data_IF_997240035781
#
_entry.id   IF_997240035781
#
_cell.length_a   1.000
_cell.length_b   1.000
_cell.length_c   1.000
_cell.angle_alpha   90.00
_cell.angle_beta   90.00
_cell.angle_gamma   90.00
#
_symmetry.space_group_name_H-M   'P 1'
#
loop_
_entity.id
_entity.type
_entity.pdbx_description
1 polymer ?
#
# COMPACT_ATOMS: atom_id res chain seq x y z
N UNK A 1 -52.55 29.22 24.53
CA UNK A 1 -51.86 29.37 23.48
C UNK A 1 -51.51 28.29 22.93
N UNK A 2 -52.20 27.53 22.17
CA UNK A 2 -51.73 26.41 21.45
C UNK A 2 -50.73 26.30 20.28
N UNK A 3 -49.64 26.02 20.54
CA UNK A 3 -48.82 25.49 19.63
C UNK A 3 -48.82 24.54 18.91
N UNK A 4 -49.12 23.55 18.50
CA UNK A 4 -49.21 22.58 17.83
C UNK A 4 -50.16 22.35 16.50
N UNK A 5 -49.52 22.93 15.30
CA UNK A 5 -49.62 22.80 13.82
C UNK A 5 -48.69 23.14 12.98
N UNK A 6 -48.57 22.74 12.05
CA UNK A 6 -47.60 22.79 10.67
C UNK A 6 -46.30 22.19 10.63
N UNK A 7 -46.53 20.60 10.44
CA UNK A 7 -45.38 20.22 9.63
C UNK A 7 -45.86 19.88 8.05
N UNK A 8 -46.09 20.85 7.60
CA UNK A 8 -45.94 20.24 5.71
C UNK A 8 -45.29 19.45 5.44
N UNK A 9 -46.20 18.29 5.14
CA UNK A 9 -45.00 16.94 4.08
C UNK A 9 -44.78 17.56 2.70
N UNK A 10 -43.53 18.36 2.88
CA UNK A 10 -43.20 18.04 1.42
C UNK A 10 -42.15 16.82 1.14
N UNK A 11 -43.32 16.28 0.13
CA UNK A 11 -42.30 15.02 -0.51
C UNK A 11 -42.41 15.71 -1.88
N UNK A 12 -40.86 16.23 -2.47
CA UNK A 12 -40.12 16.41 -3.29
C UNK A 12 -39.99 14.88 -3.95
N UNK A 13 -40.27 14.93 -5.31
CA UNK A 13 -40.38 13.62 -6.26
C UNK A 13 -38.51 14.13 -6.15
N UNK A 14 -37.78 12.71 -5.95
CA UNK A 14 -36.38 12.71 -6.44
C UNK A 14 -36.16 12.00 -7.89
N UNK A 15 -35.36 13.03 -9.10
CA UNK A 15 -35.79 12.83 -10.17
C UNK A 15 -34.89 11.13 -10.58
N UNK A 16 -35.47 10.45 -11.50
CA UNK A 16 -34.87 9.49 -11.48
C UNK A 16 -33.67 9.48 -13.13
N UNK A 17 -33.38 9.14 -12.24
CA UNK A 17 -31.73 9.67 -13.44
C UNK A 17 -31.91 8.03 -14.07
N UNK A 18 -32.16 8.02 -15.53
CA UNK A 18 -32.42 6.78 -15.78
C UNK A 18 -30.51 7.06 -16.75
N UNK A 19 -29.73 5.90 -16.25
CA UNK A 19 -28.24 6.28 -17.07
C UNK A 19 -28.95 5.14 -18.43
N UNK A 20 -28.25 5.60 -19.56
CA UNK A 20 -28.85 5.25 -21.04
C UNK A 20 -27.33 4.69 -20.81
N UNK A 21 -27.55 3.28 -20.85
CA UNK A 21 -26.63 1.96 -21.02
C UNK A 21 -26.07 2.14 -22.31
N UNK A 22 -25.87 3.01 -23.63
CA UNK A 22 -25.47 3.45 -24.57
C UNK A 22 -24.15 3.34 -24.80
N UNK A 23 -23.40 2.18 -25.08
CA UNK A 23 -22.24 2.19 -26.38
C UNK A 23 -20.69 2.78 -25.47
N UNK A 24 -20.31 1.58 -24.80
CA UNK A 24 -19.06 1.96 -24.91
C UNK A 24 -17.98 0.45 -26.32
N UNK A 25 -18.17 1.71 -27.44
CA UNK A 25 -17.01 1.02 -28.22
C UNK A 25 -16.16 0.22 -27.96
N UNK A 26 -15.58 -0.95 -28.61
CA UNK A 26 -14.41 -1.79 -28.45
C UNK A 26 -13.79 -0.54 -29.68
N UNK A 27 -12.79 0.41 -28.76
CA UNK A 27 -11.66 0.97 -29.49
C UNK A 27 -10.01 -0.15 -29.45
N UNK A 28 -9.88 -0.71 -30.65
CA UNK A 28 -8.86 -1.37 -30.79
C UNK A 28 -7.49 -1.12 -30.49
N UNK A 29 -6.81 -2.55 -30.30
CA UNK A 29 -5.68 -2.39 -30.02
C UNK A 29 -4.69 -1.87 -31.38
N UNK A 30 -3.79 -0.70 -31.15
CA UNK A 30 -2.75 -0.15 -31.62
C UNK A 30 -1.34 -0.72 -30.94
N UNK A 31 -0.70 -1.73 -31.91
CA UNK A 31 0.35 -2.15 -31.63
C UNK A 31 1.33 -0.85 -31.24
N UNK A 32 2.14 -0.38 -30.54
CA UNK A 32 3.54 0.43 -30.50
C UNK A 32 4.70 -0.85 -30.31
N UNK A 33 5.49 -1.32 -31.12
CA UNK A 33 6.68 -1.98 -30.72
C UNK A 33 7.10 -0.64 -30.56
N UNK A 34 7.44 -0.14 -29.55
CA UNK A 34 9.18 0.68 -28.64
C UNK A 34 10.14 0.24 -28.34
N UNK A 35 11.18 -0.17 -29.44
CA UNK A 35 12.35 -1.19 -29.64
C UNK A 35 12.64 0.39 -27.87
N UNK A 36 13.77 -0.06 -27.20
CA UNK A 36 14.14 0.69 -26.59
C UNK A 36 15.07 -0.24 -25.25
N UNK A 37 16.43 -0.36 -25.79
CA UNK A 37 17.59 -0.15 -24.57
C UNK A 37 17.05 -0.40 -23.08
N UNK A 38 17.42 -1.91 -23.18
CA UNK A 38 17.83 -1.96 -21.56
C UNK A 38 18.84 -1.55 -21.03
N UNK A 39 18.81 -0.52 -20.59
CA UNK A 39 19.63 0.07 -19.34
C UNK A 39 20.19 -1.05 -18.04
N UNK A 40 21.15 -1.74 -18.52
CA UNK A 40 21.87 -2.63 -17.05
C UNK A 40 22.23 -1.57 -15.90
N UNK A 41 21.42 -1.86 -15.12
CA UNK A 41 21.68 -1.67 -13.73
C UNK A 41 22.72 -2.41 -13.22
N UNK A 42 23.59 -1.28 -13.21
CA UNK A 42 25.17 -1.75 -12.92
C UNK A 42 25.18 -1.76 -11.17
N UNK A 43 25.31 -2.82 -10.50
CA UNK A 43 25.58 -3.44 -9.52
C UNK A 43 26.72 -2.69 -8.69
N UNK A 44 26.06 -1.66 -7.98
CA UNK A 44 27.15 -0.34 -7.28
C UNK A 44 26.89 -1.25 -5.95
N UNK A 45 28.36 -1.69 -5.82
CA UNK A 45 29.14 -1.69 -4.71
C UNK A 45 28.83 -1.79 -3.48
N UNK A 46 28.93 -2.89 -2.97
CA UNK A 46 28.90 -3.19 -1.53
C UNK A 46 30.15 -2.88 -0.81
N UNK A 47 30.02 -2.11 0.02
CA UNK A 47 31.16 -1.39 0.76
C UNK A 47 31.90 -2.33 1.67
N UNK A 48 32.95 -2.85 1.11
CA UNK A 48 34.34 -4.11 1.26
C UNK A 48 34.60 -3.64 2.84
N UNK A 49 34.09 -5.05 3.55
CA UNK A 49 34.42 -4.53 4.99
C UNK A 49 36.09 -5.34 5.51
N UNK A 50 36.79 -4.63 5.39
CA UNK A 50 38.42 -4.73 5.61
C UNK A 50 37.99 -5.55 6.89
N UNK A 51 37.62 -6.71 7.04
CA UNK A 51 37.69 -7.56 8.68
C UNK A 51 39.77 -7.49 8.76
N UNK A 52 39.64 -6.58 9.60
CA UNK A 52 40.98 -6.47 10.31
C UNK A 52 41.47 -7.41 11.13
N UNK A 53 41.95 -8.74 10.28
CA UNK A 53 42.65 -9.65 11.24
C UNK A 53 43.74 -9.49 11.66
N UNK A 54 43.84 -9.57 13.57
CA UNK A 54 44.88 -9.54 14.18
C UNK A 54 45.03 -10.98 13.93
N UNK A 55 46.34 -11.17 13.53
CA UNK A 55 47.12 -12.19 13.11
C UNK A 55 47.68 -12.54 14.95
N UNK A 56 47.78 -13.47 15.58
CA UNK A 56 47.90 -13.92 16.83
C UNK A 56 48.17 -14.84 17.11
N UNK A 57 49.80 -15.76 17.18
CA UNK A 57 50.49 -16.78 16.94
C UNK A 57 50.24 -18.39 17.54
N UNK A 58 50.38 -19.15 16.31
CA UNK A 58 51.12 -20.50 16.10
C UNK A 58 50.85 -21.22 17.37
N UNK A 59 50.43 -22.72 16.62
CA UNK A 59 51.60 -23.88 17.36
C UNK A 59 50.92 -24.43 18.69
N UNK A 60 49.69 -25.31 17.81
CA UNK A 60 50.01 -26.93 18.79
C UNK A 60 48.93 -27.68 17.58
N UNK A 61 49.44 -28.46 17.35
CA UNK A 61 49.58 -29.86 16.34
C UNK A 61 49.08 -30.57 17.44
N UNK A 62 47.51 -31.07 17.69
CA UNK A 62 46.85 -31.33 18.33
C UNK A 62 46.03 -32.59 17.37
N UNK A 63 46.41 -34.08 17.83
CA UNK A 63 45.25 -35.03 17.41
C UNK A 63 44.53 -34.86 16.48
N UNK A 64 44.04 -35.00 15.31
CA UNK A 64 43.01 -34.61 14.73
C UNK A 64 42.02 -36.15 14.83
N UNK A 65 41.04 -35.85 15.88
CA UNK A 65 40.19 -37.31 16.20
C UNK A 65 38.41 -36.35 15.61
N UNK A 66 37.92 -37.25 14.28
CA UNK A 66 37.17 -36.98 13.13
C UNK A 66 35.93 -35.73 13.76
N UNK A 67 36.04 -34.63 13.50
CA UNK A 67 35.04 -33.51 13.43
C UNK A 67 33.68 -34.39 13.84
N UNK A 68 32.71 -34.88 14.85
CA UNK A 68 31.39 -34.60 14.60
C UNK A 68 30.76 -33.62 14.41
N UNK A 69 30.98 -33.95 12.58
CA UNK A 69 30.37 -32.58 12.23
C UNK A 69 28.32 -32.41 12.70
N UNK A 70 28.58 -31.11 13.30
CA UNK A 70 27.64 -30.40 14.08
C UNK A 70 26.50 -30.54 13.22
N UNK A 71 25.83 -31.78 13.68
CA UNK A 71 24.18 -31.85 13.34
C UNK A 71 23.45 -30.94 13.71
N UNK A 72 23.37 -29.40 13.09
CA UNK A 72 22.95 -28.15 13.22
C UNK A 72 21.12 -29.04 13.64
N UNK A 73 21.17 -29.09 15.52
CA UNK A 73 19.95 -29.51 15.66
C UNK A 73 18.78 -28.76 14.97
N UNK A 74 17.92 -29.61 14.09
CA UNK A 74 17.03 -28.86 13.48
C UNK A 74 15.94 -28.16 15.01
N UNK A 75 15.50 -26.96 14.39
CA UNK A 75 15.35 -26.28 15.63
C UNK A 75 14.03 -26.82 15.48
N UNK A 76 13.42 -27.00 16.98
CA UNK A 76 11.64 -27.36 16.76
C UNK A 76 11.00 -26.85 15.75
N UNK A 77 9.71 -27.59 15.70
CA UNK A 77 8.72 -27.18 14.66
C UNK A 77 8.17 -26.13 15.73
N UNK A 78 8.17 -26.12 16.46
CA UNK A 78 7.81 -24.99 17.57
C UNK A 78 8.07 -23.48 17.29
N UNK A 79 9.55 -23.65 16.97
CA UNK A 79 10.71 -22.43 16.86
C UNK A 79 10.29 -21.67 15.78
N UNK A 80 10.01 -22.26 14.81
CA UNK A 80 9.57 -22.02 13.62
C UNK A 80 8.38 -21.70 13.24
N UNK A 81 7.03 -22.29 14.03
CA UNK A 81 5.93 -21.24 14.13
C UNK A 81 5.81 -19.98 14.36
N UNK A 82 6.36 -20.23 16.25
CA UNK A 82 6.48 -18.77 16.57
C UNK A 82 7.41 -17.96 15.57
N UNK A 83 8.48 -18.01 15.38
CA UNK A 83 8.97 -17.17 13.96
C UNK A 83 8.40 -16.59 13.43
N UNK A 84 7.57 -17.85 12.19
CA UNK A 84 6.91 -17.46 11.12
C UNK A 84 5.00 -16.50 11.62
N UNK A 85 5.22 -17.04 12.68
CA UNK A 85 3.41 -15.83 13.04
C UNK A 85 4.48 -14.96 13.93
N UNK A 86 5.45 -14.00 14.39
CA UNK A 86 5.96 -12.58 14.49
C UNK A 86 6.27 -12.50 12.91
N UNK A 87 6.73 -13.10 11.80
CA UNK A 87 6.80 -12.55 10.64
C UNK A 87 5.43 -12.10 9.89
N UNK A 88 4.58 -12.91 10.36
CA UNK A 88 3.42 -12.30 9.53
C UNK A 88 2.94 -11.70 10.26
N UNK A 89 2.41 -11.05 11.82
CA UNK A 89 2.34 -9.73 12.65
C UNK A 89 3.07 -8.75 11.90
N UNK A 90 4.50 -8.93 11.59
CA UNK A 90 5.64 -7.99 11.18
C UNK A 90 4.97 -7.17 9.78
N UNK A 91 4.25 -8.02 8.96
CA UNK A 91 4.08 -8.24 7.37
C UNK A 91 2.40 -7.46 7.49
N UNK A 92 1.76 -8.27 8.55
CA UNK A 92 0.26 -7.46 8.76
C UNK A 92 0.44 -5.44 8.97
N UNK A 93 1.60 -5.55 9.93
CA UNK A 93 1.56 -3.91 10.74
C UNK A 93 2.02 -3.00 9.58
N UNK A 94 2.97 -3.70 9.03
CA UNK A 94 3.69 -3.13 7.72
C UNK A 94 2.89 -2.62 6.19
N UNK A 95 1.65 -3.62 6.53
CA UNK A 95 0.64 -3.17 5.19
C UNK A 95 -0.57 -2.21 5.93
N UNK A 96 -0.79 -2.66 7.18
CA UNK A 96 -1.41 -1.48 8.00
C UNK A 96 -1.00 -0.40 8.04
N UNK A 97 0.01 0.10 7.91
CA UNK A 97 0.96 1.35 8.76
C UNK A 97 0.04 2.70 7.46
N UNK A 98 -0.27 2.62 6.58
CA UNK A 98 -0.41 3.51 5.65
C UNK A 98 -2.06 3.82 6.30
N UNK A 99 -2.72 3.16 6.65
CA UNK A 99 -4.56 3.38 6.97
C UNK A 99 -5.09 3.15 8.15
N UNK A 100 -4.23 2.22 9.07
CA UNK A 100 -4.71 2.36 10.56
C UNK A 100 -3.98 3.04 11.34
N UNK A 101 -4.61 4.19 12.52
CA UNK A 101 -3.78 4.82 13.34
C UNK A 101 -2.90 4.01 14.22
N UNK A 102 -1.74 4.61 14.34
CA UNK A 102 -0.48 4.20 14.80
C UNK A 102 -0.83 3.28 16.49
N UNK A 103 -1.96 4.05 17.45
CA UNK A 103 -2.35 3.48 18.38
C UNK A 103 -2.71 2.29 18.39
N UNK A 104 -3.52 2.07 17.26
CA UNK A 104 -4.06 0.36 17.09
C UNK A 104 -3.34 -0.51 16.80
N UNK A 105 -1.51 -0.13 16.11
CA UNK A 105 -1.07 -1.14 15.34
C UNK A 105 -0.30 -1.91 16.36
N UNK A 106 -0.24 -1.51 17.79
CA UNK A 106 0.45 -2.52 19.05
C UNK A 106 -0.43 -3.70 18.87
N UNK A 107 -1.70 -3.41 18.52
CA UNK A 107 -2.53 -4.44 18.99
C UNK A 107 -3.30 -5.00 17.88
N UNK A 108 -2.93 -5.00 16.73
CA UNK A 108 -3.21 -5.31 14.94
C UNK A 108 -3.96 -6.52 15.39
N UNK A 109 -3.96 -7.26 16.00
CA UNK A 109 -5.30 -8.91 15.99
C UNK A 109 -6.41 -8.25 16.34
N UNK A 110 -6.81 -7.40 17.27
CA UNK A 110 -7.88 -6.82 17.78
C UNK A 110 -8.53 -5.94 16.77
N UNK A 111 -7.75 -5.35 15.84
CA UNK A 111 -8.28 -4.23 14.93
C UNK A 111 -9.24 -4.83 13.98
N UNK A 112 -10.74 -4.00 14.02
CA UNK A 112 -11.78 -4.29 13.71
C UNK A 112 -11.25 -3.56 11.86
N UNK A 113 -11.19 -3.81 11.33
CA UNK A 113 -11.18 -2.94 9.43
C UNK A 113 -12.44 -2.61 9.44
N UNK A 114 -13.91 -3.06 9.80
CA UNK A 114 -14.97 -2.99 9.41
C UNK A 114 -15.10 -1.14 9.85
N UNK A 115 -14.35 -0.53 10.85
CA UNK A 115 -14.73 0.28 11.76
C UNK A 115 -14.27 1.33 11.55
N UNK A 116 -14.60 2.36 10.63
CA UNK A 116 -14.30 3.64 10.24
C UNK A 116 -13.07 4.58 10.93
N UNK A 117 -13.98 4.37 12.15
CA UNK A 117 -12.79 5.35 13.47
C UNK A 117 -11.65 4.28 13.79
N UNK A 118 -11.26 3.10 13.38
CA UNK A 118 -9.40 3.34 13.38
C UNK A 118 -9.03 3.30 12.40
N UNK A 119 -9.75 3.98 11.11
CA UNK A 119 -8.75 4.07 9.92
C UNK A 119 -8.30 5.81 9.89
N UNK A 120 -7.36 5.85 9.07
CA UNK A 120 -6.98 6.85 9.37
C UNK A 120 -7.74 8.15 8.09
N UNK A 121 -7.85 8.90 7.87
CA UNK A 121 -8.67 9.82 7.12
C UNK A 121 -7.45 9.72 5.67
N UNK A 122 -8.59 9.85 4.65
CA UNK A 122 -7.83 10.22 3.46
C UNK A 122 -6.93 10.68 2.97
N UNK A 123 -6.99 12.08 4.13
CA UNK A 123 -6.15 12.88 3.28
C UNK A 123 -4.31 12.56 3.60
N UNK A 124 -4.77 11.69 4.87
CA UNK A 124 -3.32 11.37 5.30
C UNK A 124 -2.82 10.10 5.06
N UNK A 125 -3.42 9.20 4.10
CA UNK A 125 -3.36 7.85 3.17
C UNK A 125 -1.97 8.41 2.44
N UNK A 126 -1.16 7.38 2.51
CA UNK A 126 0.55 7.74 1.65
C UNK A 126 0.43 6.77 0.38
N UNK A 127 0.34 7.61 -0.69
CA UNK A 127 0.54 6.92 -2.20
C UNK A 127 1.32 6.39 -2.97
N UNK A 128 2.64 6.92 -2.19
CA UNK A 128 3.84 6.87 -2.75
C UNK A 128 4.53 7.96 -3.36
N UNK A 129 5.35 8.46 -4.48
CA UNK A 129 5.84 8.84 -4.64
C UNK A 129 5.75 8.65 -6.18
N UNK A 130 5.24 7.35 -6.76
CA UNK A 130 5.55 6.92 -7.89
C UNK A 130 4.38 7.38 -8.08
N UNK A 131 3.05 6.77 -7.73
CA UNK A 131 2.10 7.25 -7.65
C UNK A 131 1.16 8.64 -8.24
N UNK A 132 1.74 9.50 -7.19
CA UNK A 132 2.00 11.10 -6.83
C UNK A 132 2.24 11.20 -8.55
N UNK A 133 3.96 11.02 -9.10
CA UNK A 133 4.12 11.17 -10.23
C UNK A 133 3.27 10.63 -11.58
N UNK A 134 2.20 9.58 -11.22
CA UNK A 134 1.85 9.27 -12.67
C UNK A 134 0.60 9.97 -12.48
N UNK A 135 -0.04 10.43 -10.88
CA UNK A 135 -1.27 11.31 -11.14
C UNK A 135 -0.92 12.74 -12.08
N UNK A 136 0.25 13.39 -11.49
CA UNK A 136 0.57 14.85 -12.13
C UNK A 136 0.42 14.30 -13.35
N UNK A 137 1.69 13.44 -13.88
CA UNK A 137 1.77 13.19 -15.23
C UNK A 137 0.26 13.19 -16.40
N UNK A 138 -0.44 12.61 -15.45
CA UNK A 138 -1.92 12.50 -16.13
C UNK A 138 -2.50 13.71 -16.19
N UNK A 139 -2.85 14.60 -15.39
CA UNK A 139 -2.71 16.49 -15.20
C UNK A 139 -2.07 16.80 -15.66
N UNK A 140 -0.68 17.03 -16.14
CA UNK A 140 0.49 18.19 -16.82
C UNK A 140 0.12 18.05 -18.60
N UNK A 141 -0.55 17.13 -19.44
CA UNK A 141 -0.96 17.45 -20.63
C UNK A 141 -1.60 18.30 -20.53
N UNK A 142 -2.28 19.35 -19.63
CA UNK A 142 -3.14 20.74 -19.81
C UNK A 142 -1.88 21.87 -19.49
N UNK A 143 -1.95 22.64 -20.23
CA UNK A 143 -1.13 23.93 -20.96
C UNK A 143 -1.24 24.72 -19.87
N UNK A 144 -0.63 25.22 -19.10
CA UNK A 144 -0.95 26.19 -18.15
C UNK A 144 -1.34 27.06 -18.25
N UNK A 145 -0.75 27.50 -19.32
CA UNK A 145 -0.72 29.06 -19.97
C UNK A 145 -2.01 29.62 -20.82
N UNK A 146 -2.99 27.80 -21.20
CA UNK A 146 -3.80 28.40 -22.63
C UNK A 146 -5.10 28.41 -21.34
N UNK A 147 -5.51 28.65 -20.79
CA UNK A 147 -6.77 28.35 -19.94
C UNK A 147 -7.11 29.91 -19.18
N UNK A 148 -8.53 30.32 -19.03
CA UNK A 148 -9.05 31.13 -18.73
C UNK A 148 -8.87 30.74 -16.97
N UNK A 149 -8.65 32.18 -16.24
CA UNK A 149 -9.04 31.21 -14.56
C UNK A 149 -10.03 30.09 -14.09
N UNK A 150 -11.58 30.60 -14.62
CA UNK A 150 -12.83 29.51 -14.56
C UNK A 150 -12.22 28.05 -14.86
N UNK A 151 -11.51 27.84 -15.58
CA UNK A 151 -11.11 26.62 -16.55
C UNK A 151 -9.84 25.95 -15.94
N UNK A 152 -9.34 26.85 -15.15
CA UNK A 152 -8.37 26.30 -14.24
C UNK A 152 -8.76 25.66 -12.67
N UNK A 153 -10.05 26.08 -11.87
CA UNK A 153 -10.68 25.66 -10.86
C UNK A 153 -11.49 24.44 -10.95
N UNK A 154 -12.57 24.68 -12.32
CA UNK A 154 -12.78 23.49 -12.47
C UNK A 154 -11.59 22.53 -12.54
N UNK A 155 -10.70 22.53 -13.28
CA UNK A 155 -9.88 21.50 -13.63
C UNK A 155 -9.34 21.12 -11.83
N UNK A 156 -9.02 21.84 -11.00
CA UNK A 156 -8.05 21.57 -10.02
C UNK A 156 -9.29 20.83 -9.13
N UNK A 157 -10.33 21.18 -9.06
CA UNK A 157 -11.53 20.01 -8.54
C UNK A 157 -11.57 18.86 -8.95
N UNK A 158 -11.26 18.68 -10.35
CA UNK A 158 -11.24 17.50 -11.00
C UNK A 158 -10.46 16.65 -10.56
N UNK A 159 -9.05 17.18 -10.48
CA UNK A 159 -7.79 16.35 -9.81
C UNK A 159 -7.88 16.07 -8.79
N UNK A 160 -8.50 17.19 -7.13
CA UNK A 160 -8.73 16.42 -6.30
C UNK A 160 -9.69 15.62 -6.03
N UNK A 161 -10.89 15.70 -7.39
CA UNK A 161 -11.91 14.02 -6.76
C UNK A 161 -10.90 12.87 -7.74
N UNK A 162 -10.39 12.65 -8.68
CA UNK A 162 -9.38 11.75 -9.31
C UNK A 162 -8.53 11.16 -8.25
N UNK A 163 -7.71 12.17 -7.14
CA UNK A 163 -7.40 11.56 -6.50
C UNK A 163 -7.29 11.13 -4.87
N UNK A 164 -8.77 11.76 -4.38
CA UNK A 164 -9.77 11.18 -3.49
C UNK A 164 -10.01 9.39 -3.88
N UNK A 165 -10.68 9.50 -5.53
CA UNK A 165 -11.16 8.74 -5.68
C UNK A 165 -10.31 7.37 -5.69
N UNK A 166 -9.10 7.72 -5.97
CA UNK A 166 -7.22 6.89 -6.38
C UNK A 166 -7.28 6.47 -4.82
N UNK A 167 -7.35 7.00 -3.78
CA UNK A 167 -6.89 7.02 -2.32
C UNK A 167 -8.17 5.72 -2.01
N UNK A 168 -9.40 6.40 -2.79
CA UNK A 168 -10.41 5.14 -1.93
C UNK A 168 -10.28 3.76 -2.39
N UNK A 169 -10.19 3.55 -3.60
CA UNK A 169 -9.19 2.14 -4.61
C UNK A 169 -8.05 1.60 -3.67
N UNK A 170 -7.29 2.05 -3.00
CA UNK A 170 -6.04 1.75 -2.85
C UNK A 170 -6.11 1.69 -1.20
N UNK A 171 -7.63 2.17 -0.44
CA UNK A 171 -7.36 1.94 0.97
C UNK A 171 -8.68 0.40 0.56
N UNK A 172 -9.55 0.30 -0.49
CA UNK A 172 -10.13 -0.71 -0.40
C UNK A 172 -9.19 -2.05 -0.57
N UNK A 173 -8.25 -1.70 -1.81
CA UNK A 173 -7.61 -3.18 -1.90
C UNK A 173 -6.28 -3.39 -0.63
N UNK A 174 -6.16 -2.01 0.20
CA UNK A 174 -4.77 -2.42 1.30
C UNK A 174 -5.94 -3.00 2.19
N UNK A 175 -7.28 -2.69 2.69
CA UNK A 175 -8.36 -2.72 3.87
C UNK A 175 -8.79 -5.05 3.12
N UNK A 176 -8.65 -4.99 1.74
CA UNK A 176 -8.95 -6.65 1.38
C UNK A 176 -7.93 -7.38 1.89
N UNK A 177 -6.58 -7.14 1.57
CA UNK A 177 -5.39 -7.66 1.54
C UNK A 177 -4.85 -7.92 2.98
N UNK A 178 -5.32 -6.96 4.00
CA UNK A 178 -5.05 -7.00 5.58
C UNK A 178 -6.18 -7.87 6.36
N UNK A 179 -7.40 -8.12 5.62
CA UNK A 179 -8.45 -9.05 6.01
C UNK A 179 -7.57 -10.53 5.69
N UNK A 180 -7.51 -10.55 4.11
CA UNK A 180 -7.04 -11.79 3.63
C UNK A 180 -5.98 -12.62 4.50
N UNK A 181 -4.58 -11.48 4.80
CA UNK A 181 -3.35 -11.79 5.83
C UNK A 181 -3.56 -12.50 7.14
N UNK A 182 -4.71 -11.31 7.41
CA UNK A 182 -5.47 -12.05 9.14
C UNK A 182 -5.84 -13.09 9.24
N UNK A 183 -6.58 -13.30 7.99
CA UNK A 183 -7.00 -14.94 7.91
C UNK A 183 -6.41 -16.10 7.52
N UNK A 184 -5.19 -16.01 6.56
CA UNK A 184 -4.53 -16.65 6.43
C UNK A 184 -3.12 -16.93 7.31
N UNK A 185 -2.62 -15.57 8.06
CA UNK A 185 -1.95 -15.78 9.41
C UNK A 185 -2.14 -17.22 10.10
N UNK A 186 -0.94 -17.71 10.68
CA UNK A 186 -1.56 -18.38 11.63
C UNK A 186 -1.42 -17.64 13.09
N UNK A 187 -2.10 -16.95 13.76
CA UNK A 187 -2.18 -16.02 14.60
C UNK A 187 -2.56 -16.25 15.46
#
# INVERSE_FOLDING_TARGET
MNVDEILDEQAEDDPVFEFDDDEVEEAEAEEVAASGKRKSWARDRTPEYKRKRRGGDAKKKSKETPDPSPSKPFKSKKVLVHKLAKNSEGMLRNVCQNFVKPVLLSHIKKVEFANASNMMPLEQVFLGPEVSDILDKIHLKIDPNARPADVQAQAEQKRANDIKVFRLRCLDFYTTAAKELRDLAPL
#
